data_IF_928897440324
#
_entry.id   IF_928897440324
#
_cell.length_a   1.000
_cell.length_b   1.000
_cell.length_c   1.000
_cell.angle_alpha   90.00
_cell.angle_beta   90.00
_cell.angle_gamma   90.00
#
_symmetry.space_group_name_H-M   'P 1'
#
loop_
_entity.id
_entity.type
_entity.pdbx_description
1 polymer ?
#
# COMPACT_ATOMS: atom_id res chain seq x y z
N UNK A 1 0.44 17.30 -21.29
CA UNK A 1 0.21 17.56 -19.48
C UNK A 1 0.46 15.65 -18.98
N UNK A 2 1.49 15.94 -17.38
CA UNK A 2 2.03 15.14 -17.03
C UNK A 2 0.67 14.38 -16.54
N UNK A 3 0.65 12.56 -16.62
CA UNK A 3 0.07 11.65 -16.39
C UNK A 3 0.22 11.09 -15.31
N UNK A 4 -0.57 11.29 -13.81
CA UNK A 4 -0.07 10.78 -12.71
C UNK A 4 0.58 9.96 -12.64
N UNK A 5 0.27 8.46 -13.31
CA UNK A 5 0.91 7.16 -13.39
C UNK A 5 2.94 7.39 -14.13
N UNK A 6 2.74 7.84 -14.97
CA UNK A 6 4.17 8.29 -15.68
C UNK A 6 5.08 8.94 -14.28
N UNK A 7 4.21 10.01 -13.36
CA UNK A 7 4.81 10.71 -12.85
C UNK A 7 5.88 9.40 -11.53
N UNK A 8 4.59 8.34 -11.11
CA UNK A 8 4.83 7.99 -9.77
C UNK A 8 6.13 6.57 -10.69
N UNK A 9 5.79 5.84 -11.90
CA UNK A 9 6.31 5.02 -12.82
C UNK A 9 8.16 6.03 -12.73
N UNK A 10 8.28 7.16 -12.99
CA UNK A 10 10.17 7.97 -12.93
C UNK A 10 9.95 8.34 -11.37
N UNK A 11 9.41 8.35 -10.49
CA UNK A 11 9.74 8.33 -9.07
C UNK A 11 10.28 7.22 -8.46
N UNK A 12 9.95 5.80 -8.61
CA UNK A 12 10.13 4.85 -8.61
C UNK A 12 10.79 3.89 -9.34
N UNK A 13 11.46 4.50 -10.13
CA UNK A 13 12.17 3.56 -10.33
C UNK A 13 13.76 2.89 -10.28
N UNK A 14 14.81 2.46 -10.17
CA UNK A 14 15.07 1.58 -9.13
C UNK A 14 16.71 2.72 -8.98
N UNK A 15 16.77 3.16 -9.67
CA UNK A 15 18.67 4.07 -9.55
C UNK A 15 17.66 5.37 -8.52
N UNK A 16 16.47 5.33 -8.18
CA UNK A 16 16.27 6.20 -7.24
C UNK A 16 16.43 5.93 -5.97
N UNK A 17 17.34 6.62 -5.32
CA UNK A 17 17.23 6.55 -3.36
C UNK A 17 16.41 7.09 -3.16
N UNK A 18 14.95 5.74 -3.42
CA UNK A 18 13.68 6.66 -2.67
C UNK A 18 13.73 5.85 -1.06
N UNK A 19 14.58 5.47 -0.43
CA UNK A 19 15.07 5.13 0.92
C UNK A 19 15.27 6.10 2.15
N UNK A 20 15.68 7.64 1.47
CA UNK A 20 16.06 8.72 2.25
C UNK A 20 14.61 9.42 2.95
N UNK A 21 13.37 8.47 2.21
CA UNK A 21 12.13 9.48 2.86
C UNK A 21 11.31 8.47 3.49
N UNK A 22 11.59 7.72 4.27
CA UNK A 22 10.96 7.09 5.31
C UNK A 22 10.38 7.95 6.13
N UNK A 23 8.96 7.91 6.15
CA UNK A 23 8.01 8.81 6.75
C UNK A 23 7.01 7.53 7.95
N UNK A 24 7.95 6.82 7.95
CA UNK A 24 7.46 5.22 8.79
C UNK A 24 7.78 5.46 10.03
N UNK A 25 7.05 5.79 10.98
CA UNK A 25 7.55 6.14 12.67
C UNK A 25 6.84 4.92 13.30
N UNK A 26 7.87 4.21 14.88
CA UNK A 26 6.74 3.58 15.78
C UNK A 26 5.18 4.54 15.78
N UNK A 27 5.45 5.62 15.88
CA UNK A 27 4.22 6.44 16.54
C UNK A 27 3.02 6.11 15.46
N UNK A 28 3.91 6.53 13.85
CA UNK A 28 2.31 6.51 12.86
C UNK A 28 2.09 4.89 12.82
N UNK A 29 2.79 3.78 12.85
CA UNK A 29 2.22 2.45 13.33
C UNK A 29 1.33 2.58 13.90
N UNK A 30 1.88 3.19 15.57
CA UNK A 30 0.76 2.97 16.86
C UNK A 30 -0.31 3.58 16.49
N UNK A 31 -0.32 5.20 15.39
CA UNK A 31 -1.32 6.13 15.66
C UNK A 31 -2.40 5.12 14.41
N UNK A 32 -2.33 4.44 13.73
CA UNK A 32 -2.88 3.91 12.07
C UNK A 32 -3.34 2.72 13.27
N UNK A 33 -2.82 1.43 13.78
CA UNK A 33 -3.63 0.76 14.52
C UNK A 33 -4.20 0.82 15.35
N UNK A 34 -4.27 1.67 16.14
CA UNK A 34 -5.09 2.21 17.13
C UNK A 34 -6.20 2.73 16.93
N UNK A 35 -6.36 3.66 15.55
CA UNK A 35 -7.68 4.11 14.90
C UNK A 35 -8.27 3.37 14.51
N UNK A 36 -7.71 2.32 13.66
CA UNK A 36 -8.26 0.83 12.69
C UNK A 36 -8.88 0.41 13.89
N UNK A 37 -8.28 -0.56 15.01
CA UNK A 37 -9.16 -0.48 16.08
C UNK A 37 -10.05 -0.27 16.85
N UNK A 38 -10.44 1.22 16.80
CA UNK A 38 -11.80 1.61 17.66
C UNK A 38 -12.90 1.23 16.21
N UNK A 39 -12.75 0.93 14.94
CA UNK A 39 -13.86 0.85 13.86
C UNK A 39 -13.93 -0.57 13.36
N UNK A 40 -12.51 -1.59 13.26
CA UNK A 40 -12.57 -2.73 12.86
C UNK A 40 -12.53 -3.62 13.50
N UNK A 41 -12.83 -5.14 13.43
CA UNK A 41 -12.79 -6.31 13.80
C UNK A 41 -11.48 -6.71 13.03
N UNK A 42 -10.83 -7.56 13.86
CA UNK A 42 -9.61 -8.36 13.40
C UNK A 42 -10.35 -9.41 12.12
N UNK A 43 -9.50 -9.13 10.84
CA UNK A 43 -9.89 -10.28 10.05
C UNK A 43 -11.02 -9.27 9.18
N UNK A 44 -11.43 -8.19 9.22
CA UNK A 44 -11.71 -7.36 8.65
C UNK A 44 -10.51 -6.68 7.01
N UNK A 45 -11.40 -6.59 5.99
CA UNK A 45 -11.01 -6.22 4.70
C UNK A 45 -10.51 -5.02 4.51
N UNK A 46 -8.77 -4.83 4.60
CA UNK A 46 -8.57 -3.75 4.52
C UNK A 46 -7.36 -3.23 3.16
N UNK A 47 -7.80 -2.40 2.40
CA UNK A 47 -7.03 -1.89 1.05
C UNK A 47 -6.07 -1.22 1.62
N UNK A 48 -4.50 -1.29 1.79
CA UNK A 48 -3.42 -0.10 1.58
C UNK A 48 -3.25 0.20 -0.04
N UNK A 49 -3.69 1.67 0.01
CA UNK A 49 -3.64 2.02 -1.43
C UNK A 49 -2.67 3.54 -1.52
N UNK A 50 -1.80 2.90 -2.14
CA UNK A 50 -0.35 3.42 -2.39
C UNK A 50 0.97 3.21 -1.46
N UNK A 51 1.37 1.67 -2.25
CA UNK A 51 1.71 1.25 -1.52
C UNK A 51 3.65 1.37 -1.14
N UNK A 52 4.00 2.23 -2.68
CA UNK A 52 4.80 2.87 -2.22
C UNK A 52 5.97 1.66 -2.16
N UNK A 53 7.54 1.85 -2.02
CA UNK A 53 7.87 0.79 -1.23
C UNK A 53 7.57 -0.04 -0.14
N UNK A 54 6.47 -0.33 0.67
CA UNK A 54 5.85 -1.02 1.46
C UNK A 54 6.49 -1.26 3.07
N UNK A 55 5.42 -0.77 3.79
CA UNK A 55 5.39 -0.97 5.12
C UNK A 55 3.99 -1.03 6.17
N UNK A 56 3.52 -0.69 5.43
CA UNK A 56 1.71 -0.30 6.39
C UNK A 56 0.77 -1.51 6.05
N UNK A 57 1.16 -2.20 4.87
CA UNK A 57 0.31 -3.80 4.27
C UNK A 57 0.94 -5.12 5.30
N UNK A 58 2.46 -4.92 5.77
CA UNK A 58 2.94 -5.69 6.86
C UNK A 58 2.22 -5.11 8.01
N UNK A 59 1.97 -4.08 8.60
CA UNK A 59 1.98 -3.75 9.74
C UNK A 59 0.38 -4.27 9.80
N UNK A 60 -0.56 -4.13 8.86
CA UNK A 60 -2.47 -5.06 9.00
C UNK A 60 -2.42 -5.75 8.89
N UNK A 61 -1.40 -6.79 8.45
CA UNK A 61 -1.16 -8.48 8.49
C UNK A 61 -1.28 -8.71 9.83
N UNK A 62 0.04 -8.16 10.40
CA UNK A 62 0.78 -8.71 11.36
C UNK A 62 -0.93 -8.17 12.91
N UNK A 63 -1.60 -7.06 12.57
CA UNK A 63 -2.17 -6.91 13.76
C UNK A 63 -4.11 -7.36 13.34
N UNK A 64 -3.37 -8.51 12.19
CA UNK A 64 -4.66 -9.94 11.70
C UNK A 64 -5.69 -9.07 11.49
N UNK A 65 -5.82 -7.84 10.08
CA UNK A 65 -6.39 -7.44 9.03
C UNK A 65 -6.14 -8.49 7.93
N UNK A 66 -7.48 -8.64 7.57
CA UNK A 66 -7.33 -8.98 5.73
C UNK A 66 -6.64 -7.97 4.63
N UNK A 67 -5.54 -7.66 4.52
CA UNK A 67 -5.07 -6.81 3.98
C UNK A 67 -4.47 -6.81 3.09
N UNK A 68 -4.48 -5.92 1.86
CA UNK A 68 -3.69 -6.28 0.43
C UNK A 68 -3.51 -4.81 -0.16
N UNK A 69 -2.44 -4.47 -0.64
CA UNK A 69 -1.64 -3.43 -1.63
C UNK A 69 -2.17 -3.28 -2.64
N UNK A 70 -2.08 -2.14 -2.84
CA UNK A 70 -2.19 -1.42 -4.54
C UNK A 70 -1.92 -0.20 -4.85
N UNK A 71 -0.59 -0.12 -5.90
CA UNK A 71 -0.13 0.83 -6.11
C UNK A 71 -0.49 1.58 -8.03
N UNK A 72 -0.82 2.42 -8.30
CA UNK A 72 -0.32 2.56 -10.00
C UNK A 72 0.71 2.87 -10.51
N UNK A 73 2.09 2.70 -9.80
CA UNK A 73 3.14 2.56 -10.62
C UNK A 73 3.60 1.01 -10.16
N UNK A 74 3.81 0.21 -11.23
CA UNK A 74 4.48 -1.19 -11.65
C UNK A 74 5.96 -1.10 -10.59
N UNK A 75 6.63 -0.12 -11.40
CA UNK A 75 7.72 0.15 -10.61
C UNK A 75 7.95 0.11 -8.72
N UNK A 76 6.88 0.65 -8.28
CA UNK A 76 6.53 0.75 -6.66
C UNK A 76 6.19 -0.88 -5.99
N UNK A 77 5.01 -1.67 -6.97
CA UNK A 77 4.88 -2.59 -6.87
C UNK A 77 6.09 -3.86 -7.01
N UNK A 78 6.92 -3.33 -7.76
CA UNK A 78 8.36 -4.77 -7.99
C UNK A 78 8.92 -4.47 -6.93
N UNK A 79 9.36 -3.06 -6.51
CA UNK A 79 9.99 -2.86 -5.68
C UNK A 79 9.57 -3.42 -3.81
N UNK A 80 8.38 -2.89 -3.69
CA UNK A 80 7.37 -3.33 -2.64
C UNK A 80 7.51 -5.43 -2.60
N UNK A 81 7.23 -5.69 -3.47
CA UNK A 81 7.49 -7.02 -3.69
C UNK A 81 8.60 -8.39 -3.31
N UNK A 82 9.90 -7.12 -3.83
CA UNK A 82 11.07 -7.56 -3.96
C UNK A 82 11.10 -7.17 -1.70
N UNK A 83 11.08 -6.10 -1.28
CA UNK A 83 11.20 -6.24 -0.11
C UNK A 83 10.01 -6.60 0.99
N UNK A 84 8.92 -7.26 0.66
CA UNK A 84 8.20 -8.16 1.47
C UNK A 84 7.22 -9.29 0.35
N UNK A 85 7.99 -10.04 -0.26
CA UNK A 85 7.49 -11.01 -0.91
C UNK A 85 6.01 -11.50 -0.83
N UNK A 86 5.63 -11.45 0.73
CA UNK A 86 4.24 -12.36 1.43
C UNK A 86 3.51 -11.51 1.38
N UNK A 87 3.34 -10.08 0.60
CA UNK A 87 2.20 -9.65 0.49
C UNK A 87 1.22 -9.36 -0.46
N UNK A 88 0.03 -9.52 -0.42
CA UNK A 88 -0.79 -9.75 -1.73
C UNK A 88 -0.75 -8.00 -2.72
N UNK A 89 0.28 -7.75 -3.57
CA UNK A 89 -0.31 -6.42 -4.15
C UNK A 89 -0.93 -6.55 -5.71
N UNK A 90 -1.93 -5.60 -5.93
CA UNK A 90 -2.31 -5.32 -7.56
C UNK A 90 -1.72 -4.52 -7.65
N UNK A 91 -1.64 -3.82 -9.39
CA UNK A 91 -1.88 -2.57 -9.80
C UNK A 91 -2.80 -1.77 -9.95
N UNK A 92 -3.19 -0.86 -9.96
CA UNK A 92 -4.28 -0.13 -9.96
C UNK A 92 -4.38 0.43 -11.82
N UNK A 93 -5.94 0.32 -12.19
CA UNK A 93 -5.81 1.06 -13.61
C UNK A 93 -5.25 2.07 -14.29
N UNK A 94 -4.74 2.12 -15.48
CA UNK A 94 -4.00 3.29 -16.36
C UNK A 94 -4.91 4.93 -15.52
N UNK A 95 -6.09 4.97 -14.98
CA UNK A 95 -6.73 6.31 -14.92
C UNK A 95 -7.06 6.13 -13.34
N UNK A 96 -6.42 5.42 -12.74
CA UNK A 96 -6.39 5.41 -11.27
C UNK A 96 -7.37 4.77 -10.52
N UNK A 97 -8.04 4.01 -11.25
CA UNK A 97 -9.06 3.26 -10.84
C UNK A 97 -9.27 1.95 -10.04
N UNK A 98 -9.99 1.67 -8.83
CA UNK A 98 -9.71 0.48 -8.33
C UNK A 98 -10.15 -0.63 -8.91
N UNK A 99 -9.60 -1.74 -9.33
CA UNK A 99 -10.63 -3.14 -9.77
C UNK A 99 -11.53 -3.06 -8.84
N UNK A 100 -12.75 -3.63 -9.36
CA UNK A 100 -13.72 -3.90 -8.87
C UNK A 100 -13.71 -5.53 -8.13
N UNK A 101 -14.23 -5.54 -6.91
CA UNK A 101 -13.99 -6.54 -6.13
C UNK A 101 -15.41 -7.29 -5.58
N UNK A 102 -15.38 -8.37 -5.48
CA UNK A 102 -16.75 -9.50 -5.30
C UNK A 102 -17.57 -8.62 -4.09
N UNK A 103 -16.56 -8.59 -2.75
CA UNK A 103 -16.33 -7.95 -1.57
C UNK A 103 -16.13 -6.32 -1.47
N UNK A 104 -16.93 -5.46 -0.81
CA UNK A 104 -15.99 -4.35 -0.43
C UNK A 104 -15.33 -4.47 0.65
N UNK A 105 -14.34 -3.75 0.74
CA UNK A 105 -13.25 -3.48 1.55
C UNK A 105 -13.93 -2.60 2.54
N UNK A 106 -13.67 -3.08 4.25
CA UNK A 106 -14.34 -2.16 5.20
C UNK A 106 -13.35 -0.84 5.62
N UNK A 107 -11.95 -0.63 4.92
CA UNK A 107 -11.55 0.52 5.17
C UNK A 107 -10.52 0.47 3.90
N UNK A 108 -10.17 2.10 3.62
CA UNK A 108 -8.81 2.10 2.63
C UNK A 108 -8.13 3.31 2.88
#
# INVERSE_FOLDING_TARGET
>A
MMNVQKYYEEYWDFDTDVSDNDVTTPERRRRLLETLARYLEPSDKVLDLGCGGEQFTTWLQESGYDAISMDISTNAVEMARHNNPGIPYKILNSGGSIPAEDTPYDAV
#
